data_IF_160580115298
#
_entry.id   IF_160580115298
#
_cell.length_a   1.000
_cell.length_b   1.000
_cell.length_c   1.000
_cell.angle_alpha   90.00
_cell.angle_beta   90.00
_cell.angle_gamma   90.00
#
_symmetry.space_group_name_H-M   'P 1'
#
loop_
_entity.id
_entity.type
_entity.pdbx_description
1 polymer ?
#
# COMPACT_ATOMS: atom_id res chain seq x y z
N UNK A 1 42.38 -20.66 28.61
CA UNK A 1 42.56 -19.87 27.68
C UNK A 1 41.54 -20.43 26.34
N UNK A 2 40.77 -21.22 26.09
CA UNK A 2 39.55 -21.76 25.34
C UNK A 2 38.41 -21.57 25.22
N UNK A 3 37.62 -20.63 25.78
CA UNK A 3 35.91 -20.12 26.07
C UNK A 3 35.71 -18.92 25.22
N UNK A 4 36.63 -18.38 24.62
CA UNK A 4 36.45 -17.23 23.82
C UNK A 4 35.91 -17.28 22.33
N UNK A 5 36.33 -18.46 21.71
CA UNK A 5 36.34 -18.58 20.29
C UNK A 5 34.87 -18.92 19.73
N UNK A 6 34.14 -19.61 20.96
CA UNK A 6 32.23 -19.64 20.40
C UNK A 6 31.29 -18.64 20.28
N UNK A 7 31.79 -17.41 21.14
CA UNK A 7 30.99 -16.51 21.08
C UNK A 7 31.28 -15.60 19.69
N UNK A 8 31.97 -15.98 19.23
CA UNK A 8 32.68 -14.80 17.81
C UNK A 8 31.86 -15.32 16.38
N UNK A 9 31.41 -16.76 16.73
CA UNK A 9 30.68 -17.40 14.90
C UNK A 9 29.30 -17.60 15.29
N UNK A 10 28.52 -16.98 16.63
CA UNK A 10 27.10 -16.92 16.48
C UNK A 10 26.36 -15.98 16.03
N UNK A 11 27.18 -14.61 15.85
CA UNK A 11 27.48 -13.66 15.29
C UNK A 11 27.03 -13.44 13.53
N UNK A 12 27.55 -14.22 13.21
CA UNK A 12 27.70 -14.03 11.71
C UNK A 12 26.79 -14.82 10.96
N UNK A 13 25.35 -15.10 11.47
CA UNK A 13 23.99 -15.92 11.01
C UNK A 13 23.49 -14.46 10.95
N UNK A 14 23.59 -13.13 10.39
CA UNK A 14 22.76 -12.22 9.95
C UNK A 14 22.01 -12.89 8.90
N UNK A 15 21.34 -13.52 8.86
CA UNK A 15 20.12 -13.66 7.80
C UNK A 15 20.13 -12.54 6.81
N UNK A 16 20.26 -13.11 5.39
CA UNK A 16 20.15 -11.79 4.53
C UNK A 16 18.72 -11.82 4.56
N UNK A 17 18.31 -10.94 4.78
CA UNK A 17 16.93 -10.18 4.66
C UNK A 17 16.88 -9.65 3.40
N UNK A 18 16.11 -10.62 2.20
CA UNK A 18 16.17 -10.32 0.91
C UNK A 18 15.15 -8.99 0.88
N UNK A 19 15.51 -7.79 0.58
CA UNK A 19 15.10 -6.32 0.68
C UNK A 19 14.64 -6.68 -0.81
N UNK A 20 13.36 -6.34 -0.48
CA UNK A 20 12.71 -5.87 -1.66
C UNK A 20 13.24 -4.93 -2.39
N UNK A 21 12.90 -4.81 -4.02
CA UNK A 21 13.33 -4.10 -5.12
C UNK A 21 12.73 -2.45 -4.52
N UNK A 22 13.36 -1.27 -4.72
CA UNK A 22 12.31 -0.52 -5.01
C UNK A 22 11.33 -0.25 -6.10
N UNK A 23 10.12 0.10 -5.42
CA UNK A 23 9.24 0.53 -6.79
C UNK A 23 9.30 1.40 -7.51
N UNK A 24 9.06 0.50 -9.16
CA UNK A 24 9.35 1.75 -10.27
C UNK A 24 8.75 1.95 -11.00
N UNK A 25 7.49 2.70 -11.91
CA UNK A 25 6.52 2.97 -12.97
C UNK A 25 6.90 1.51 -13.07
N UNK A 26 5.47 1.62 -14.04
CA UNK A 26 4.89 0.53 -14.52
C UNK A 26 3.51 -0.02 -14.53
N UNK A 27 3.43 -0.84 -15.17
CA UNK A 27 1.81 -1.40 -15.70
C UNK A 27 1.17 -2.09 -14.26
N UNK A 28 0.20 -1.97 -14.01
CA UNK A 28 -0.75 -2.89 -12.76
C UNK A 28 -0.47 -4.53 -13.00
N UNK A 29 -0.21 -5.07 -14.26
CA UNK A 29 0.56 -6.19 -14.45
C UNK A 29 1.79 -6.28 -14.44
N UNK A 30 3.04 -5.56 -13.98
CA UNK A 30 4.03 -5.31 -13.90
C UNK A 30 4.06 -5.46 -11.95
N UNK A 31 3.31 -5.17 -11.48
CA UNK A 31 3.28 -5.02 -9.87
C UNK A 31 2.10 -6.20 -9.25
N UNK A 32 1.06 -6.70 -10.33
CA UNK A 32 0.63 -8.14 -10.12
C UNK A 32 2.13 -9.14 -9.93
N UNK A 33 3.08 -8.80 -10.84
CA UNK A 33 4.28 -9.93 -11.09
C UNK A 33 5.04 -9.83 -10.08
N UNK A 34 4.71 -9.12 -8.93
CA UNK A 34 5.44 -8.97 -7.76
C UNK A 34 5.32 -9.97 -6.78
N UNK A 35 3.94 -10.56 -6.76
CA UNK A 35 4.16 -11.73 -5.91
C UNK A 35 3.92 -10.98 -4.61
N UNK A 36 4.66 -11.82 -3.96
CA UNK A 36 4.34 -11.52 -1.81
C UNK A 36 5.80 -11.19 -1.98
N UNK A 37 7.10 -10.84 -2.57
CA UNK A 37 8.44 -10.69 -2.59
C UNK A 37 7.78 -9.03 -2.92
N UNK A 38 7.03 -8.01 -3.54
CA UNK A 38 6.84 -7.02 -3.39
C UNK A 38 7.84 -6.39 -3.73
N UNK A 39 7.13 -4.77 -3.28
CA UNK A 39 9.25 -3.80 -3.98
C UNK A 39 8.14 -2.32 -2.44
N UNK A 40 9.23 -1.62 -2.31
CA UNK A 40 9.50 -1.13 -1.34
C UNK A 40 9.25 0.61 -1.87
N UNK A 41 8.48 1.04 -0.86
CA UNK A 41 8.66 2.70 -1.11
C UNK A 41 9.29 3.73 0.35
N UNK A 42 10.29 4.28 0.31
CA UNK A 42 11.05 4.54 1.80
C UNK A 42 10.91 2.61 2.82
N UNK A 43 10.62 3.16 3.66
CA UNK A 43 10.57 1.87 4.68
C UNK A 43 9.45 0.62 4.29
N UNK A 44 8.58 0.80 3.73
CA UNK A 44 7.34 0.38 3.52
C UNK A 44 7.08 -0.74 2.29
N UNK A 45 6.75 -1.78 2.91
CA UNK A 45 6.84 -2.96 1.68
C UNK A 45 5.25 -3.01 1.16
N UNK A 46 5.26 -3.03 -0.28
CA UNK A 46 3.93 -3.05 -1.14
C UNK A 46 4.15 -4.66 -1.71
N UNK A 47 2.88 -5.32 -1.60
CA UNK A 47 3.30 -6.78 -1.90
C UNK A 47 1.86 -7.09 -2.26
N UNK A 48 1.39 -8.61 -2.62
CA UNK A 48 0.37 -9.36 -2.71
C UNK A 48 -0.48 -8.86 -3.60
N UNK A 49 -0.15 -7.91 -4.46
CA UNK A 49 -0.99 -7.09 -5.69
C UNK A 49 -1.89 -8.51 -6.31
N UNK A 50 -3.64 -8.30 -6.23
CA UNK A 50 -4.18 -9.07 -7.08
C UNK A 50 -5.33 -8.24 -7.52
N UNK A 51 -5.77 -9.24 -8.72
CA UNK A 51 -6.87 -8.17 -9.48
C UNK A 51 -8.29 -9.23 -8.56
N UNK A 52 -9.65 -8.49 -8.59
CA UNK A 52 -10.89 -9.50 -8.27
C UNK A 52 -11.76 -9.00 -9.63
N UNK A 53 -12.46 -10.01 -9.64
CA UNK A 53 -13.77 -10.06 -10.13
C UNK A 53 -14.31 -8.49 -10.25
N UNK A 54 -14.88 -7.91 -11.16
CA UNK A 54 -16.15 -6.51 -11.33
C UNK A 54 -17.26 -7.14 -11.11
N UNK A 55 -17.73 -6.11 -11.53
CA UNK A 55 -19.24 -6.29 -11.17
C UNK A 55 -19.78 -6.64 -12.64
N UNK A 56 -21.54 -7.41 -12.63
CA UNK A 56 -22.14 -7.71 -13.09
C UNK A 56 -22.07 -6.89 -14.50
N UNK A 57 -21.88 -6.86 -15.83
CA UNK A 57 -22.45 -5.66 -16.45
C UNK A 57 -20.80 -4.95 -16.70
N UNK A 58 -20.22 -4.79 -15.78
CA UNK A 58 -19.00 -4.13 -16.07
C UNK A 58 -18.04 -4.84 -17.07
N UNK A 59 -17.34 -3.99 -18.15
CA UNK A 59 -15.55 -4.75 -18.43
C UNK A 59 -14.66 -4.19 -17.86
N UNK A 60 -13.86 -5.47 -17.85
CA UNK A 60 -12.70 -5.49 -16.90
C UNK A 60 -11.53 -4.65 -17.49
N UNK A 61 -11.25 -3.57 -16.84
CA UNK A 61 -9.92 -2.80 -17.18
C UNK A 61 -8.77 -3.33 -17.32
N UNK A 62 -8.01 -4.00 -18.49
CA UNK A 62 -6.82 -4.47 -18.48
C UNK A 62 -5.59 -4.15 -17.70
N UNK A 63 -4.94 -5.03 -17.09
CA UNK A 63 -4.43 -4.15 -16.21
C UNK A 63 -3.01 -3.84 -16.86
N UNK A 64 -2.47 -4.52 -17.99
CA UNK A 64 -2.03 -3.33 -18.59
C UNK A 64 -2.28 -1.93 -19.44
N UNK A 65 -3.33 -1.63 -19.46
CA UNK A 65 -4.31 -0.06 -19.41
C UNK A 65 -3.89 0.58 -18.27
N UNK A 66 -3.81 0.10 -16.57
CA UNK A 66 -3.68 1.07 -15.78
C UNK A 66 -2.18 0.98 -15.37
N UNK A 67 -1.57 2.31 -15.66
CA UNK A 67 -0.12 2.15 -15.39
C UNK A 67 -0.17 2.83 -13.59
N UNK A 68 0.89 2.66 -13.08
CA UNK A 68 1.20 2.80 -11.99
C UNK A 68 2.80 3.53 -11.56
N UNK A 69 2.87 4.71 -11.01
CA UNK A 69 3.62 5.63 -10.76
C UNK A 69 3.76 5.31 -8.81
N UNK A 70 4.78 5.12 -7.96
CA UNK A 70 5.12 4.94 -6.82
C UNK A 70 5.47 6.23 -6.87
N UNK A 71 5.44 6.86 -5.64
CA UNK A 71 5.63 8.15 -5.34
C UNK A 71 5.76 8.58 -3.37
N UNK A 72 5.59 9.34 -3.48
CA UNK A 72 5.60 10.48 -1.95
C UNK A 72 7.19 9.70 -1.17
N UNK A 73 7.68 9.51 0.10
CA UNK A 73 8.68 8.97 1.01
C UNK A 73 8.52 8.02 2.19
N UNK A 74 9.34 8.23 2.82
CA UNK A 74 8.96 7.31 3.95
C UNK A 74 8.26 7.46 5.21
N UNK A 75 7.91 8.65 5.05
CA UNK A 75 6.62 8.94 6.03
C UNK A 75 5.23 9.22 5.47
N UNK A 76 5.88 9.50 3.69
CA UNK A 76 3.92 9.33 3.32
C UNK A 76 4.46 8.13 1.42
N UNK A 77 4.47 7.41 1.76
CA UNK A 77 4.03 6.03 0.74
C UNK A 77 2.69 6.24 0.13
N UNK A 78 3.04 6.18 -1.35
CA UNK A 78 1.91 6.77 -2.28
C UNK A 78 2.12 5.80 -3.58
N UNK A 79 0.93 5.28 -4.06
CA UNK A 79 0.85 4.81 -5.17
C UNK A 79 -0.03 5.77 -6.16
N UNK A 80 0.09 6.32 -7.05
CA UNK A 80 -0.40 6.93 -8.27
C UNK A 80 -0.83 6.15 -9.44
N UNK A 81 -2.02 5.48 -9.99
CA UNK A 81 -2.85 4.86 -10.86
C UNK A 81 -3.34 5.58 -11.72
N UNK A 82 -3.13 5.12 -13.03
CA UNK A 82 -3.70 6.23 -14.15
C UNK A 82 -4.46 5.19 -15.04
N UNK A 83 -5.35 5.84 -15.75
CA UNK A 83 -5.77 4.86 -17.50
C UNK A 83 -6.49 5.84 -17.87
N UNK A 84 -6.55 5.60 -19.65
CA UNK A 84 -6.94 6.58 -20.31
C UNK A 84 -8.36 5.96 -20.65
N UNK A 85 -9.04 5.10 -20.16
CA UNK A 85 -10.69 4.71 -20.89
C UNK A 85 -11.17 5.50 -20.75
N UNK A 86 -12.08 5.45 -21.85
CA UNK A 86 -13.20 6.18 -22.00
C UNK A 86 -14.42 5.75 -22.84
N UNK A 87 -15.60 5.86 -21.73
CA UNK A 87 -16.58 5.41 -22.34
C UNK A 87 -17.86 5.93 -22.53
N UNK A 88 -18.56 5.72 -23.55
CA UNK A 88 -20.50 6.12 -24.10
C UNK A 88 -21.02 5.43 -23.00
N UNK A 89 -22.24 6.08 -23.64
CA UNK A 89 -23.57 5.65 -22.69
C UNK A 89 -24.12 3.86 -23.06
N UNK A 90 -24.17 3.48 -21.69
CA UNK A 90 -24.38 2.46 -21.57
C UNK A 90 -23.02 1.19 -21.48
N UNK A 91 -22.08 2.10 -21.56
CA UNK A 91 -21.26 1.37 -21.17
C UNK A 91 -20.06 1.67 -19.65
N UNK A 92 -20.24 0.57 -18.90
CA UNK A 92 -19.16 0.89 -18.13
C UNK A 92 -18.24 0.05 -18.02
N UNK A 93 -16.50 0.56 -17.57
CA UNK A 93 -15.59 -0.23 -17.32
C UNK A 93 -15.25 -0.23 -15.80
N UNK A 94 -14.59 -0.96 -15.42
CA UNK A 94 -13.66 -1.02 -14.10
C UNK A 94 -12.60 -1.62 -14.14
N UNK A 95 -11.91 -1.59 -12.95
CA UNK A 95 -10.66 -2.20 -12.74
C UNK A 95 -11.05 -2.65 -10.82
N UNK A 96 -10.70 -3.97 -10.27
CA UNK A 96 -10.96 -4.26 -9.09
C UNK A 96 -9.64 -4.77 -8.43
N UNK A 97 -8.53 -4.16 -7.42
CA UNK A 97 -7.47 -4.45 -7.73
C UNK A 97 -6.91 -4.69 -6.03
N UNK A 98 -6.33 -5.10 -5.24
CA UNK A 98 -6.17 -5.26 -3.63
C UNK A 98 -4.86 -5.68 -4.17
N UNK A 99 -3.65 -4.86 -2.39
CA UNK A 99 -2.42 -5.04 -2.33
C UNK A 99 -2.46 -4.81 -0.95
N UNK A 100 -1.14 -5.33 -0.34
CA UNK A 100 -0.86 -5.10 0.89
C UNK A 100 0.07 -4.13 1.39
N UNK A 101 0.23 -3.46 2.28
CA UNK A 101 1.22 -2.33 2.63
C UNK A 101 1.56 -2.92 4.02
N UNK A 102 3.20 -2.81 4.23
CA UNK A 102 3.49 -2.99 5.57
C UNK A 102 4.78 -2.57 5.80
N UNK A 103 5.30 -1.99 7.20
CA UNK A 103 6.29 -1.60 7.73
C UNK A 103 6.34 -0.51 8.43
N UNK A 104 6.22 0.77 8.56
CA UNK A 104 5.98 1.99 9.34
C UNK A 104 4.60 2.09 9.82
N UNK A 105 4.55 2.23 11.04
CA UNK A 105 3.23 2.28 11.31
C UNK A 105 2.14 3.49 10.62
N UNK A 106 1.35 2.93 9.78
CA UNK A 106 0.42 4.14 9.16
C UNK A 106 -0.57 4.30 9.84
N UNK A 107 -0.73 5.70 10.46
CA UNK A 107 -1.95 6.29 10.97
C UNK A 107 -3.08 7.33 9.70
N UNK A 108 -3.02 7.31 8.87
CA UNK A 108 -3.86 7.35 7.77
C UNK A 108 -3.99 6.90 6.63
N UNK A 109 -5.08 7.16 5.44
CA UNK A 109 -4.75 6.88 4.62
C UNK A 109 -5.77 7.73 3.75
N UNK A 110 -5.44 8.50 2.62
CA UNK A 110 -6.01 9.19 1.51
C UNK A 110 -6.29 8.88 0.37
N UNK A 111 -7.35 9.19 -0.14
CA UNK A 111 -7.69 8.85 -1.58
C UNK A 111 -7.89 9.91 -2.70
N UNK A 112 -7.18 10.35 -3.86
CA UNK A 112 -7.75 11.67 -4.34
C UNK A 112 -8.00 11.04 -6.03
N UNK A 113 -8.52 11.62 -6.40
CA UNK A 113 -9.23 11.72 -8.05
C UNK A 113 -8.65 13.10 -9.05
N UNK A 114 -7.78 12.69 -9.94
CA UNK A 114 -7.80 13.73 -11.13
C UNK A 114 -7.82 13.28 -12.43
N UNK A 115 -8.03 14.86 -13.42
CA UNK A 115 -7.94 13.99 -14.96
C UNK A 115 -8.60 13.74 -15.20
N UNK A 116 -9.92 13.14 -14.34
CA UNK A 116 -11.25 12.74 -14.92
C UNK A 116 -12.22 13.54 -15.64
N UNK A 117 -12.96 13.31 -16.52
CA UNK A 117 -13.96 13.86 -17.14
C UNK A 117 -15.39 13.34 -17.01
N UNK A 118 -16.36 13.52 -17.10
CA UNK A 118 -17.60 13.13 -17.35
C UNK A 118 -18.86 14.13 -17.54
N UNK A 119 -19.44 13.65 -18.73
CA UNK A 119 -20.70 14.19 -19.43
C UNK A 119 -22.13 13.57 -19.21
N UNK A 120 -23.01 14.92 -19.02
CA UNK A 120 -24.40 14.47 -18.64
C UNK A 120 -24.52 13.66 -17.31
N UNK A 121 -24.54 12.36 -17.58
CA UNK A 121 -25.04 11.40 -16.11
C UNK A 121 -23.82 10.42 -16.49
N UNK A 122 -22.74 10.40 -16.78
CA UNK A 122 -21.68 9.66 -16.90
C UNK A 122 -20.90 10.02 -15.49
N UNK A 123 -19.62 9.34 -14.93
CA UNK A 123 -19.20 9.17 -13.97
C UNK A 123 -18.16 8.31 -14.17
N UNK A 124 -17.52 8.86 -13.26
CA UNK A 124 -15.61 8.57 -12.84
C UNK A 124 -15.86 8.37 -11.10
N UNK A 125 -16.04 6.89 -10.62
CA UNK A 125 -15.84 6.73 -9.36
C UNK A 125 -14.20 5.89 -8.59
N UNK A 126 -13.61 6.39 -7.60
CA UNK A 126 -13.38 5.32 -6.98
C UNK A 126 -12.83 5.44 -5.55
N UNK A 127 -13.40 3.93 -5.09
CA UNK A 127 -13.37 3.54 -3.60
C UNK A 127 -11.94 2.63 -2.88
N UNK A 128 -11.31 2.99 -2.21
CA UNK A 128 -10.09 2.36 -1.85
C UNK A 128 -11.13 1.94 -0.39
N UNK A 129 -11.25 0.48 0.17
CA UNK A 129 -11.55 -0.01 0.99
C UNK A 129 -10.24 -0.58 1.67
N UNK A 130 -9.80 -0.30 2.76
CA UNK A 130 -8.91 -0.89 3.77
C UNK A 130 -8.95 -1.57 5.29
N UNK A 131 -8.27 -2.48 5.71
CA UNK A 131 -7.90 -3.58 6.59
C UNK A 131 -6.81 -3.38 7.49
N UNK A 132 -6.63 -2.02 8.15
CA UNK A 132 -5.59 -1.56 9.48
C UNK A 132 -5.50 -2.80 9.93
N UNK A 133 -4.69 -3.32 10.43
CA UNK A 133 -4.04 -4.43 10.92
C UNK A 133 -4.18 -5.43 10.77
N UNK A 134 -4.95 -6.04 9.52
CA UNK A 134 -5.51 -7.24 9.49
C UNK A 134 -5.55 -7.23 7.40
N UNK A 135 -6.39 -8.39 7.54
CA UNK A 135 -7.14 -9.00 6.04
C UNK A 135 -8.21 -9.10 5.59
N UNK A 136 -8.67 -8.56 4.76
CA UNK A 136 -10.06 -8.94 3.99
C UNK A 136 -10.12 -10.30 3.88
N UNK A 137 -10.97 -11.00 3.62
CA UNK A 137 -11.67 -12.11 3.19
C UNK A 137 -11.53 -12.15 1.90
N UNK A 138 -11.87 -13.25 0.78
CA UNK A 138 -11.31 -13.50 -0.42
C UNK A 138 -11.87 -12.85 -1.37
N UNK A 139 -13.32 -12.14 -1.27
CA UNK A 139 -13.49 -10.57 -2.38
C UNK A 139 -12.65 -9.59 -2.28
N UNK A 140 -11.95 -9.06 -0.73
CA UNK A 140 -10.97 -8.44 -1.18
C UNK A 140 -11.98 -7.01 -0.06
N UNK A 141 -13.44 -6.82 0.52
CA UNK A 141 -13.56 -5.96 0.46
C UNK A 141 -14.72 -6.34 2.06
N UNK A 142 -14.95 -7.43 2.01
CA UNK A 142 -15.87 -7.98 3.75
C UNK A 142 -14.49 -8.46 4.48
N UNK A 143 -15.60 -8.97 5.48
CA UNK A 143 -14.38 -9.92 6.32
C UNK A 143 -12.83 -9.61 6.68
N UNK A 144 -12.91 -7.65 7.13
CA UNK A 144 -11.55 -7.44 7.53
C UNK A 144 -11.40 -7.80 8.85
N UNK A 145 -10.01 -8.93 9.36
CA UNK A 145 -9.78 -9.00 10.26
C UNK A 145 -9.26 -8.07 11.50
N UNK A 146 -8.85 -7.19 11.17
CA UNK A 146 -8.35 -5.78 11.33
C UNK A 146 -9.95 -4.66 11.02
N UNK A 147 -9.27 -3.71 11.63
CA UNK A 147 -10.06 -2.43 11.60
C UNK A 147 -10.33 -1.79 9.87
N UNK A 148 -11.78 -1.65 9.75
CA UNK A 148 -11.99 -1.93 8.13
C UNK A 148 -12.03 -0.01 7.85
N UNK A 149 -12.01 0.15 7.03
CA UNK A 149 -12.84 1.29 6.27
C UNK A 149 -12.66 1.59 4.93
N UNK A 150 -13.22 2.92 4.29
CA UNK A 150 -13.36 3.26 3.32
C UNK A 150 -13.34 4.82 2.86
N UNK A 151 -12.65 4.91 1.96
CA UNK A 151 -12.71 6.28 1.53
C UNK A 151 -13.60 6.37 -0.28
N UNK A 152 -14.50 7.61 -0.48
CA UNK A 152 -14.69 7.41 -1.83
C UNK A 152 -14.11 9.09 -2.83
N UNK A 153 -13.91 8.23 -3.60
CA UNK A 153 -14.01 9.88 -4.65
C UNK A 153 -14.57 9.55 -5.80
N UNK A 154 -15.40 10.66 -6.28
CA UNK A 154 -16.59 10.98 -7.43
C UNK A 154 -16.13 12.19 -8.04
N UNK A 155 -16.02 12.38 -9.29
CA UNK A 155 -15.51 13.12 -10.19
C UNK A 155 -16.26 14.43 -10.76
N UNK A 156 -16.12 15.53 -10.58
CA UNK A 156 -17.17 16.80 -10.58
C UNK A 156 -17.83 16.82 -9.08
N UNK A 157 -17.77 16.06 -7.78
CA UNK A 157 -18.19 16.28 -6.62
C UNK A 157 -17.46 15.99 -5.31
N UNK A 158 -16.50 14.78 -5.44
CA UNK A 158 -15.71 14.65 -4.79
C UNK A 158 -14.49 13.96 -4.58
N UNK A 159 -13.78 15.01 -5.25
CA UNK A 159 -12.63 14.89 -5.81
C UNK A 159 -11.22 14.43 -4.46
N UNK A 160 -11.10 14.04 -3.44
CA UNK A 160 -10.74 13.67 -2.33
C UNK A 160 -11.63 12.96 -1.07
N UNK A 161 -10.53 12.16 -0.48
CA UNK A 161 -11.42 11.20 0.84
C UNK A 161 -9.69 11.16 1.72
N UNK A 162 -10.15 11.39 2.92
CA UNK A 162 -9.34 11.04 3.86
C UNK A 162 -9.77 10.07 5.03
N UNK A 163 -9.11 9.19 5.48
CA UNK A 163 -9.32 8.53 7.11
C UNK A 163 -8.55 8.61 8.11
N UNK A 164 -8.67 8.84 9.15
CA UNK A 164 -7.74 8.21 10.15
C UNK A 164 -7.39 6.87 10.39
N UNK A 165 -6.45 6.43 10.34
CA UNK A 165 -6.94 4.75 10.79
C UNK A 165 -5.69 4.48 12.06
N UNK A 166 -6.28 3.59 13.04
CA UNK A 166 -5.20 3.26 14.02
C UNK A 166 -4.02 3.08 13.76
N UNK A 167 -2.72 3.18 14.91
CA UNK A 167 -1.51 2.58 14.44
C UNK A 167 -1.48 1.38 13.70
N UNK A 168 -1.42 1.05 12.56
CA UNK A 168 -0.77 -0.73 12.35
C UNK A 168 -0.09 -0.73 11.46
N UNK A 169 1.12 -1.76 11.65
CA UNK A 169 1.80 -1.92 10.89
C UNK A 169 1.91 -2.45 9.44
N UNK A 170 0.50 -2.64 9.64
CA UNK A 170 0.20 -3.70 7.88
C UNK A 170 -1.31 -3.22 7.61
N UNK A 171 -1.39 -3.28 6.76
CA UNK A 171 -2.90 -2.69 5.90
C UNK A 171 -2.90 -3.43 4.73
N UNK A 172 -4.35 -3.78 4.38
CA UNK A 172 -4.57 -4.48 3.00
C UNK A 172 -5.37 -3.62 2.00
N UNK A 173 -5.59 -2.91 1.41
CA UNK A 173 -6.10 -2.28 0.33
C UNK A 173 -6.60 -2.96 -0.79
N UNK A 174 -8.05 -2.48 -1.15
CA UNK A 174 -8.80 -2.92 -2.30
C UNK A 174 -9.11 -1.71 -3.03
N UNK A 175 -9.11 -1.42 -4.09
CA UNK A 175 -9.67 -0.34 -5.41
C UNK A 175 -10.50 -0.70 -6.06
N UNK A 176 -11.45 -0.37 -5.82
CA UNK A 176 -12.77 -0.08 -7.13
C UNK A 176 -13.06 1.12 -8.03
N UNK A 177 -12.32 1.34 -9.04
CA UNK A 177 -12.11 2.27 -9.95
C UNK A 177 -12.82 2.15 -11.22
N UNK A 178 -14.17 3.08 -11.46
CA UNK A 178 -15.08 2.59 -12.19
C UNK A 178 -15.15 3.81 -12.98
N UNK A 179 -15.55 3.67 -14.28
CA UNK A 179 -15.79 4.70 -15.50
C UNK A 179 -17.45 4.08 -15.96
N UNK A 180 -18.09 4.71 -15.88
CA UNK A 180 -19.23 4.36 -16.33
C UNK A 180 -19.80 6.04 -17.51
N UNK A 181 -20.46 5.50 -18.33
CA UNK A 181 -20.92 6.32 -19.37
C UNK A 181 -22.34 6.63 -19.43
N UNK A 182 -22.90 6.11 -18.07
CA UNK A 182 -24.87 6.40 -17.92
C UNK A 182 -25.31 6.22 -19.21
N UNK A 183 -26.55 6.52 -18.89
CA UNK A 183 -27.85 5.95 -19.66
C UNK A 183 -27.93 7.44 -20.64
N UNK A 184 -27.04 8.50 -20.85
CA UNK A 184 -27.23 9.58 -21.76
C UNK A 184 -25.70 10.04 -22.17
N UNK A 185 -24.92 9.79 -21.29
CA UNK A 185 -23.54 10.58 -21.08
C UNK A 185 -22.50 9.66 -21.37
N UNK A 186 -21.47 10.07 -21.37
CA UNK A 186 -19.80 9.51 -21.50
C UNK A 186 -19.01 10.10 -19.85
N UNK A 187 -18.00 9.00 -19.94
CA UNK A 187 -16.79 9.47 -19.23
C UNK A 187 -15.34 8.94 -19.59
N UNK A 188 -14.38 9.77 -18.97
CA UNK A 188 -13.50 9.33 -19.00
C UNK A 188 -12.45 8.98 -18.09
N UNK A 189 -11.56 7.99 -17.95
CA UNK A 189 -10.85 7.67 -16.44
C UNK A 189 -9.81 8.55 -16.30
N UNK A 190 -8.93 8.96 -15.61
CA UNK A 190 -8.28 9.72 -14.58
C UNK A 190 -7.19 9.06 -14.19
N UNK A 191 -6.76 10.09 -13.43
CA UNK A 191 -5.83 9.41 -11.92
C UNK A 191 -6.37 9.74 -10.90
N UNK A 192 -6.02 8.59 -9.86
CA UNK A 192 -6.11 7.92 -8.25
C UNK A 192 -5.04 8.24 -7.86
N UNK A 193 -5.00 8.57 -6.84
CA UNK A 193 -3.74 8.59 -5.83
C UNK A 193 -3.93 8.07 -4.65
N UNK A 194 -3.68 6.69 -4.23
CA UNK A 194 -3.80 5.93 -2.76
C UNK A 194 -2.51 7.26 -1.93
N UNK A 195 -2.63 7.79 -0.98
CA UNK A 195 -1.72 8.09 -0.09
C UNK A 195 -1.69 7.62 1.67
N UNK A 196 -0.43 7.24 2.26
CA UNK A 196 -0.62 6.86 3.51
C UNK A 196 0.39 7.69 4.28
N UNK A 197 -0.36 8.06 5.50
CA UNK A 197 0.64 9.35 6.41
C UNK A 197 1.37 7.73 7.43
N UNK A 198 2.47 8.00 7.74
CA UNK A 198 3.35 6.63 7.99
C UNK A 198 4.16 7.06 9.18
N UNK A 199 4.14 6.72 10.14
CA UNK A 199 4.97 6.82 11.33
C UNK A 199 6.27 5.90 11.23
N UNK A 200 7.83 6.39 11.43
CA UNK A 200 8.78 6.14 11.16
C UNK A 200 8.90 5.05 12.71
N UNK A 201 9.06 4.15 12.87
CA UNK A 201 9.60 3.80 14.14
C UNK A 201 9.89 4.23 14.91
N UNK A 202 9.97 4.50 16.37
CA UNK A 202 10.60 5.06 16.85
C UNK A 202 12.21 4.41 17.14
N UNK A 203 12.76 5.68 17.14
CA UNK A 203 14.28 5.36 17.59
C UNK A 203 14.31 4.32 18.86
N UNK A 204 13.54 4.63 19.64
CA UNK A 204 13.34 3.67 20.50
C UNK A 204 14.18 2.29 21.02
N UNK A 205 14.02 1.53 19.58
CA UNK A 205 14.07 -0.04 19.48
C UNK A 205 16.05 0.26 19.31
N UNK A 206 16.09 1.52 18.43
CA UNK A 206 17.88 1.70 18.36
C UNK A 206 18.40 1.98 19.72
N UNK A 207 17.86 3.14 20.10
CA UNK A 207 18.60 3.64 21.40
C UNK A 207 18.60 2.51 22.66
N UNK A 208 17.64 1.80 22.42
CA UNK A 208 17.46 -0.06 23.59
C UNK A 208 18.47 -0.74 23.11
N UNK A 209 18.50 -1.31 21.92
CA UNK A 209 19.87 -1.90 21.53
C UNK A 209 21.17 -1.69 22.14
N UNK A 210 21.69 0.17 21.54
CA UNK A 210 22.64 0.79 22.37
C UNK A 210 22.83 0.90 23.76
N UNK A 211 21.51 0.83 24.60
CA UNK A 211 21.41 0.69 25.84
C UNK A 211 21.80 -0.41 26.62
N UNK A 212 21.25 -1.58 26.37
CA UNK A 212 22.20 -3.01 26.68
C UNK A 212 23.40 -2.74 26.43
N UNK A 213 23.96 -2.68 24.95
CA UNK A 213 25.32 -2.26 24.70
C UNK A 213 26.40 -1.46 25.52
N UNK A 214 25.85 -0.83 25.99
CA UNK A 214 26.63 0.11 27.23
C UNK A 214 26.41 -0.68 28.49
N UNK A 215 25.56 -1.43 28.40
CA UNK A 215 25.24 -1.74 29.90
C UNK A 215 26.42 -3.51 29.58
N UNK A 216 26.05 -3.49 28.74
CA UNK A 216 27.08 -4.90 28.67
C UNK A 216 28.45 -4.55 28.94
N UNK A 217 28.93 -3.75 28.70
CA UNK A 217 30.08 -3.64 28.22
C UNK A 217 30.81 -2.75 29.73
N UNK A 218 29.75 -2.15 29.91
CA UNK A 218 30.14 -1.82 31.70
C UNK A 218 30.04 -2.49 32.54
N UNK A 219 29.51 -3.55 32.31
CA UNK A 219 28.95 -4.86 33.44
C UNK A 219 30.82 -5.74 33.33
N UNK A 220 30.75 -5.80 31.61
CA UNK A 220 32.42 -6.64 31.49
C UNK A 220 33.38 -5.88 32.23
N UNK A 221 33.57 -4.44 32.04
CA UNK A 221 34.92 -3.61 32.75
C UNK A 221 35.04 -3.84 34.20
N UNK A 222 33.64 -3.88 34.80
CA UNK A 222 33.71 -3.74 36.14
C UNK A 222 34.23 -5.42 36.69
N UNK A 223 34.33 -6.12 36.22
CA UNK A 223 34.42 -7.37 36.30
C UNK A 223 35.91 -7.86 36.31
N UNK A 224 36.89 -6.87 35.30
CA UNK A 224 37.75 -7.21 35.05
C UNK A 224 38.66 -5.91 36.28
N UNK A 225 38.28 -5.29 36.98
CA UNK A 225 38.95 -4.55 38.25
C UNK A 225 38.55 -4.85 39.42
N UNK A 226 38.10 -6.06 39.66
CA UNK A 226 38.00 -6.89 40.91
C UNK A 226 38.98 -7.79 40.77
#
# INVERSE_FOLDING_TARGET
VKRISFLALALLAVAQVSSAATCTSGTLASYLALGSGGCTIGNDVLSNFQTLSGQTGATEIATNAVFVTPGGGTSTPSLTFSTSQTVSTGYLVESIFTYQLSGSSITSASLALSNSSEQVDGAVTDIENFCAGGIFGPDGVDGCTGTAGSLLTLDGTQNSDASPLGPASFASITNDFTVDGGTAGSAAGGIFANSFTAMPEPASLFMAAIGILIATTARIYSKRKA
#
